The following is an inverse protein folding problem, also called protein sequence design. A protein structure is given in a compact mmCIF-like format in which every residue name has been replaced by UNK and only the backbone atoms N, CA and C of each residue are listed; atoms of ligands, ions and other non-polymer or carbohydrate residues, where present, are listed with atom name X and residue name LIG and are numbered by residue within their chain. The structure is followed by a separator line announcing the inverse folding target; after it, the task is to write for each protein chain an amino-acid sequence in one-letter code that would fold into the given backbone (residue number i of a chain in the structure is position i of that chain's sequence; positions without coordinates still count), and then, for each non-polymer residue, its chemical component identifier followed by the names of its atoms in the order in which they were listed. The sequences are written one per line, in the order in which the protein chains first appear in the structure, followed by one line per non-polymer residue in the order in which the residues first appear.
data_IF_020284110867
#
_entry.id   IF_020284110867
#
_cell.length_a   1.000
_cell.length_b   1.000
_cell.length_c   1.000
_cell.angle_alpha   90.00
_cell.angle_beta   90.00
_cell.angle_gamma   90.00
#
_symmetry.space_group_name_H-M   'P 1'
#
loop_
_entity.id
_entity.type
_entity.pdbx_description
1 polymer ?
#
# COMPACT_ATOMS: atom_id res chain seq x y z
N UNK A 1 -6.62 -13.07 -12.14
CA UNK A 1 -5.84 -12.68 -13.23
C UNK A 1 -4.43 -11.90 -11.97
N UNK A 2 -3.56 -11.51 -12.62
CA UNK A 2 -2.40 -11.00 -11.88
C UNK A 2 -2.76 -9.21 -12.26
N UNK A 3 -2.75 -8.15 -11.21
CA UNK A 3 -2.67 -6.99 -11.11
C UNK A 3 -1.27 -6.34 -12.34
N UNK A 4 -1.88 -5.26 -12.77
CA UNK A 4 -1.28 -4.21 -13.91
C UNK A 4 -1.06 -3.04 -13.86
N UNK A 5 -0.18 -2.60 -13.55
CA UNK A 5 0.14 -0.90 -14.46
C UNK A 5 -0.66 -0.77 -15.00
N UNK A 6 -1.96 0.52 -15.37
CA UNK A 6 -3.02 0.69 -16.57
C UNK A 6 -4.35 -0.05 -16.22
N UNK A 7 -4.58 -0.39 -15.07
CA UNK A 7 -5.61 -1.38 -14.98
C UNK A 7 -6.52 -0.77 -13.70
N UNK A 8 -7.66 -0.44 -14.30
CA UNK A 8 -8.50 -0.13 -12.96
C UNK A 8 -8.70 -1.54 -11.54
N UNK A 9 -8.15 -0.60 -10.78
CA UNK A 9 -7.60 -1.30 -9.31
C UNK A 9 -9.53 -1.41 -9.20
N UNK A 10 -9.47 -2.82 -9.11
CA UNK A 10 -11.56 -3.40 -8.29
C UNK A 10 -11.75 -2.40 -7.10
N UNK A 11 -12.94 -2.11 -6.76
CA UNK A 11 -13.12 -1.74 -5.33
C UNK A 11 -12.95 -3.18 -4.68
N UNK A 12 -12.42 -2.45 -3.10
CA UNK A 12 -12.38 -3.33 -2.01
C UNK A 12 -11.90 -2.61 -1.21
N UNK A 13 -12.48 -3.40 0.07
CA UNK A 13 -12.52 -2.65 1.64
C UNK A 13 -11.47 -3.82 2.34
N UNK A 14 -10.51 -2.93 3.01
CA UNK A 14 -9.37 -3.12 3.46
C UNK A 14 -9.09 -2.88 5.17
N UNK A 15 -8.78 -3.75 5.90
CA UNK A 15 -8.10 -3.42 7.51
C UNK A 15 -7.05 -2.57 6.95
N UNK A 16 -6.89 -1.53 7.65
CA UNK A 16 -5.27 -0.66 7.60
C UNK A 16 -5.47 -0.13 9.09
N UNK A 17 -3.94 0.87 8.56
CA UNK A 17 -3.54 1.43 9.76
C UNK A 17 -2.64 2.61 8.81
N UNK A 18 -2.56 3.69 9.06
CA UNK A 18 -1.79 4.68 9.14
C UNK A 18 -2.57 5.90 8.26
N UNK A 19 -2.18 7.31 7.93
CA UNK A 19 -3.12 8.34 7.47
C UNK A 19 -4.23 8.58 8.39
N UNK A 20 -3.71 8.89 10.09
CA UNK A 20 -4.99 8.63 11.11
C UNK A 20 -6.06 7.74 10.78
N UNK A 21 -5.97 6.44 10.31
CA UNK A 21 -6.41 5.28 11.08
C UNK A 21 -5.51 4.21 11.56
N UNK A 22 -6.41 4.02 12.80
CA UNK A 22 -5.91 3.49 13.87
C UNK A 22 -5.75 2.50 12.90
N UNK A 23 -4.95 1.04 13.60
CA UNK A 23 -4.75 -0.51 13.34
C UNK A 23 -6.39 -0.82 13.55
N UNK A 24 -6.43 -1.75 12.44
CA UNK A 24 -8.23 -2.43 12.28
C UNK A 24 -9.15 -1.90 11.84
N UNK A 25 -8.71 -0.55 11.89
CA UNK A 25 -9.63 0.61 10.89
C UNK A 25 -10.08 0.08 9.26
N UNK A 26 -11.06 0.09 8.93
CA UNK A 26 -11.40 -0.08 7.48
C UNK A 26 -11.76 0.88 6.39
N UNK A 27 -10.96 0.96 5.34
CA UNK A 27 -11.03 1.65 3.99
C UNK A 27 -11.73 0.90 2.98
N UNK A 28 -12.15 1.99 1.89
CA UNK A 28 -12.69 1.28 0.76
C UNK A 28 -12.56 2.27 -0.23
N UNK A 29 -12.04 1.30 -1.30
CA UNK A 29 -11.17 2.24 -2.48
C UNK A 29 -11.98 3.26 -3.32
N UNK A 30 -13.15 3.00 -3.33
CA UNK A 30 -14.16 4.36 -4.21
C UNK A 30 -14.75 5.09 -3.10
N UNK A 31 -14.21 4.87 -2.06
CA UNK A 31 -14.73 6.57 -0.97
C UNK A 31 -13.08 7.27 -0.99
N UNK A 32 -12.33 6.60 -1.27
CA UNK A 32 -10.60 7.68 -1.44
C UNK A 32 -10.42 8.18 -2.96
N UNK A 33 -10.90 8.06 -3.82
CA UNK A 33 -11.21 8.16 -5.26
C UNK A 33 -10.80 10.12 -5.35
N UNK A 34 -10.33 10.34 -6.19
CA UNK A 34 -9.59 11.37 -6.40
C UNK A 34 -8.65 12.30 -5.21
N UNK A 35 -8.04 11.02 -4.67
CA UNK A 35 -6.63 11.40 -3.92
C UNK A 35 -5.93 9.84 -4.75
N UNK A 36 -4.51 10.18 -4.78
CA UNK A 36 -3.37 8.97 -5.03
C UNK A 36 -3.86 8.73 -3.64
N UNK A 37 -3.82 6.85 -4.12
CA UNK A 37 -3.62 5.83 -2.76
C UNK A 37 -2.38 5.18 -2.64
N UNK A 38 -1.82 4.57 -1.93
CA UNK A 38 -0.88 3.74 -1.74
C UNK A 38 -0.92 2.54 -0.50
N UNK A 39 -1.08 1.41 -0.95
CA UNK A 39 -1.40 0.36 -0.07
C UNK A 39 -0.39 -0.39 0.15
N UNK A 40 0.58 -0.22 1.21
CA UNK A 40 1.77 -1.48 1.59
C UNK A 40 1.45 -2.77 2.66
N UNK A 41 1.30 -4.03 1.70
CA UNK A 41 1.07 -5.28 1.99
C UNK A 41 1.97 -5.43 2.02
N UNK A 42 2.24 -6.26 3.85
CA UNK A 42 3.55 -6.59 4.78
C UNK A 42 2.74 -7.70 5.24
N UNK A 43 3.96 -8.73 5.76
CA UNK A 43 3.47 -9.97 6.33
C UNK A 43 3.47 -9.64 7.93
N UNK A 44 2.92 -10.12 8.44
CA UNK A 44 2.17 -10.06 10.01
C UNK A 44 3.02 -10.59 10.41
N UNK A 45 4.23 -11.68 10.19
CA UNK A 45 4.59 -11.66 10.78
C UNK A 45 6.04 -11.67 11.49
N UNK A 46 6.64 -11.05 12.50
CA UNK A 46 7.49 -9.95 12.93
C UNK A 46 8.59 -10.60 12.65
N UNK A 47 9.59 -10.26 11.41
CA UNK A 47 10.71 -10.60 10.91
C UNK A 47 11.62 -8.90 10.90
N UNK A 48 13.07 -8.78 11.42
CA UNK A 48 13.70 -7.34 11.22
C UNK A 48 12.94 -6.68 10.45
N UNK A 49 13.16 -7.49 8.72
CA UNK A 49 12.81 -6.97 7.69
C UNK A 49 11.41 -5.69 7.75
N UNK A 50 10.52 -6.14 8.25
CA UNK A 50 8.83 -6.20 8.57
C UNK A 50 9.11 -4.20 9.13
N UNK A 51 9.60 -4.48 10.12
CA UNK A 51 9.76 -3.56 11.20
C UNK A 51 10.46 -2.35 10.89
N UNK A 52 11.55 -2.47 9.77
CA UNK A 52 12.60 -1.67 9.06
C UNK A 52 11.46 -1.22 8.07
N UNK A 53 11.03 -1.73 6.82
CA UNK A 53 10.04 -0.96 6.15
C UNK A 53 8.98 -0.12 6.56
N UNK A 54 8.22 -0.47 7.80
CA UNK A 54 7.42 0.21 8.38
C UNK A 54 7.92 1.46 9.43
N UNK A 55 9.12 1.21 9.69
CA UNK A 55 9.97 2.42 10.00
C UNK A 55 10.10 3.61 9.32
N UNK A 56 10.80 3.22 8.14
CA UNK A 56 11.24 4.06 7.11
C UNK A 56 10.24 4.71 6.60
N UNK A 57 8.86 4.16 5.83
CA UNK A 57 7.79 4.80 5.53
C UNK A 57 7.28 5.77 7.10
N UNK A 58 7.09 5.76 8.30
CA UNK A 58 6.81 6.29 8.91
C UNK A 58 7.63 7.41 9.65
N UNK A 59 9.24 7.31 9.39
CA UNK A 59 9.85 8.09 9.68
C UNK A 59 10.01 9.04 8.48
N UNK A 60 9.78 8.84 7.42
CA UNK A 60 9.26 9.96 6.22
C UNK A 60 7.80 9.73 5.97
N UNK A 61 7.05 9.89 6.61
CA UNK A 61 5.54 10.33 6.66
C UNK A 61 5.70 11.54 6.12
N UNK A 62 6.63 12.57 6.78
CA UNK A 62 5.95 14.04 6.75
C UNK A 62 6.11 13.98 5.40
N UNK A 63 6.80 13.29 4.58
CA UNK A 63 7.48 13.91 3.08
C UNK A 63 6.51 13.42 1.82
N UNK A 64 5.57 12.54 2.32
CA UNK A 64 5.19 11.71 1.64
C UNK A 64 3.44 12.07 1.93
N UNK A 65 3.13 12.15 2.84
CA UNK A 65 1.64 12.58 3.26
C UNK A 65 0.96 13.30 2.70
N UNK A 66 1.32 14.21 1.92
CA UNK A 66 0.94 15.77 0.98
C UNK A 66 1.07 15.16 -0.56
N UNK A 67 1.27 13.80 -0.48
CA UNK A 67 1.70 13.61 -2.26
C UNK A 67 0.39 12.38 -2.10
N UNK A 68 0.18 11.68 -1.37
CA UNK A 68 -0.52 10.34 -1.12
C UNK A 68 -1.17 10.12 0.25
N UNK A 69 -2.52 9.34 0.40
CA UNK A 69 -3.09 8.78 1.46
C UNK A 69 -2.18 7.24 1.29
N UNK A 70 -1.32 6.66 2.35
CA UNK A 70 -0.60 5.84 2.67
C UNK A 70 -1.19 4.79 3.96
N UNK A 71 -1.70 3.67 3.34
CA UNK A 71 -1.92 2.77 4.07
C UNK A 71 -1.06 1.36 4.48
N UNK A 72 -0.89 0.63 5.68
CA UNK A 72 -0.40 -0.18 5.75
C UNK A 72 -1.52 -1.49 6.02
N UNK A 73 -1.22 -2.45 4.70
CA UNK A 73 -2.50 -3.38 4.71
C UNK A 73 -2.05 -5.01 5.21
N UNK A 74 -2.42 -5.24 6.66
CA UNK A 74 -2.15 -7.14 6.76
C UNK A 74 -3.54 -7.66 7.05
N UNK A 75 -3.01 -9.10 6.99
CA UNK A 75 -4.24 -10.10 7.10
C UNK A 75 -4.82 -10.74 5.94
N UNK A 76 -5.38 -11.78 5.97
CA UNK A 76 -5.95 -12.11 4.59
C UNK A 76 -6.67 -11.69 4.33
N UNK A 77 -6.70 -10.82 2.48
CA UNK A 77 -7.87 -9.94 2.01
C UNK A 77 -7.93 -10.88 0.87
N UNK A 78 -9.12 -10.98 -0.02
CA UNK A 78 -9.27 -10.81 -1.42
C UNK A 78 -9.07 -9.39 -1.74
N UNK A 79 -8.32 -9.65 -2.78
CA UNK A 79 -8.35 -8.44 -3.74
C UNK A 79 -8.16 -8.87 -5.13
N UNK A 80 -8.83 -8.50 -6.12
CA UNK A 80 -8.47 -8.66 -7.60
C UNK A 80 -8.95 -10.62 -7.94
N UNK A 81 -9.85 -10.21 -7.19
CA UNK A 81 -10.03 -12.17 -6.84
C UNK A 81 -9.08 -13.10 -6.36
N UNK A 82 -7.98 -12.64 -6.14
CA UNK A 82 -7.62 -13.57 -5.53
C UNK A 82 -7.06 -12.89 -3.86
N UNK A 83 -6.90 -14.31 -2.93
CA UNK A 83 -6.91 -13.82 -1.40
C UNK A 83 -5.20 -13.75 -1.62
N UNK A 84 -4.68 -12.33 -1.33
CA UNK A 84 -3.28 -12.66 -0.72
C UNK A 84 -3.19 -12.85 0.43
N UNK A 85 -2.65 -13.66 1.03
CA UNK A 85 -1.85 -14.21 2.40
C UNK A 85 -0.78 -12.94 1.97
N UNK A 86 -0.72 -12.53 2.94
CA UNK A 86 0.46 -11.39 3.32
C UNK A 86 1.87 -11.82 3.12
N UNK A 87 2.20 -12.81 2.54
CA UNK A 87 3.62 -13.84 3.03
C UNK A 87 4.42 -13.24 2.27
N UNK A 88 3.97 -12.19 1.12
CA UNK A 88 4.86 -11.26 -0.14
C UNK A 88 4.73 -10.19 -0.06
N UNK A 89 6.19 -8.65 0.40
CA UNK A 89 6.11 -7.34 0.30
C UNK A 89 5.47 -6.82 -0.94
N UNK A 90 3.87 -6.43 -1.11
CA UNK A 90 4.13 -5.65 -2.20
C UNK A 90 3.56 -4.54 -2.15
N UNK A 91 3.54 -3.27 -2.93
CA UNK A 91 2.91 -1.84 -2.73
C UNK A 91 2.22 -1.88 -3.77
N UNK A 92 0.97 -1.34 -4.00
CA UNK A 92 0.19 -0.57 -5.02
C UNK A 92 0.05 0.62 -4.89
N UNK A 93 0.33 1.46 -5.81
CA UNK A 93 0.17 2.84 -5.81
C UNK A 93 -1.03 3.51 -7.08
N UNK A 94 -2.18 3.62 -6.72
CA UNK A 94 -3.48 3.68 -7.33
C UNK A 94 -3.52 5.15 -7.55
N UNK A 95 -3.79 5.70 -8.75
CA UNK A 95 -4.08 7.05 -8.92
C UNK A 95 -5.32 7.74 -8.63
N UNK A 96 -5.62 8.90 -8.57
CA UNK A 96 -6.42 9.83 -8.38
C UNK A 96 -7.87 9.02 -9.07
N UNK A 97 -8.05 8.17 -10.56
CA UNK A 97 -8.96 8.00 -11.41
C UNK A 97 -8.74 6.41 -11.23
N UNK A 98 -8.37 5.68 -9.60
CA UNK A 98 -8.81 4.55 -9.28
C UNK A 98 -7.81 3.50 -10.30
N UNK A 99 -6.81 4.04 -10.95
CA UNK A 99 -6.03 3.09 -11.99
C UNK A 99 -4.89 2.30 -10.91
N UNK A 100 -4.17 1.66 -11.41
CA UNK A 100 -3.16 1.32 -10.85
C UNK A 100 -2.06 2.40 -11.48
N UNK A 101 -1.11 2.75 -10.78
CA UNK A 101 0.03 3.51 -11.41
C UNK A 101 1.26 2.26 -11.35
N UNK A 102 1.22 1.72 -10.35
CA UNK A 102 2.93 1.54 -9.96
C UNK A 102 2.34 0.50 -9.14
N UNK A 103 3.39 -0.88 -9.45
CA UNK A 103 2.88 -2.42 -8.18
C UNK A 103 4.89 -2.41 -7.75
N UNK A 104 4.91 -2.04 -7.13
CA UNK A 104 6.27 -2.69 -6.51
C UNK A 104 6.58 -3.88 -5.55
N UNK A 105 6.74 -5.13 -5.91
CA UNK A 105 6.91 -6.27 -5.46
C UNK A 105 8.15 -6.83 -4.99
N UNK A 106 8.57 -7.65 -4.01
CA UNK A 106 9.89 -7.86 -3.86
C UNK A 106 10.94 -7.32 -3.78
N UNK A 107 10.97 -5.92 -2.71
CA UNK A 107 11.75 -4.45 -3.06
C UNK A 107 12.23 -4.88 -1.61
N UNK A 108 13.34 -4.46 -1.43
CA UNK A 108 13.91 -4.25 -0.20
C UNK A 108 13.51 -2.96 0.50
N UNK A 109 13.25 -3.24 1.98
CA UNK A 109 13.20 -2.21 2.79
C UNK A 109 13.69 -0.65 2.55
N UNK A 110 14.77 -0.88 2.41
CA UNK A 110 16.06 0.53 1.82
C UNK A 110 15.82 0.83 0.51
N UNK A 111 15.42 -0.26 -0.25
CA UNK A 111 15.18 0.35 -1.65
C UNK A 111 13.65 0.85 -1.85
N UNK A 112 12.77 0.82 -1.18
CA UNK A 112 11.33 0.97 -0.94
C UNK A 112 10.89 2.10 -0.92
N UNK A 113 11.56 2.91 0.18
CA UNK A 113 11.24 4.23 0.25
C UNK A 113 11.96 4.92 -0.83
N UNK A 114 12.83 4.63 -1.38
CA UNK A 114 13.07 5.60 -2.81
C UNK A 114 12.44 5.29 -3.91
N UNK A 115 12.17 3.76 -4.30
CA UNK A 115 10.91 4.04 -5.30
C UNK A 115 9.75 4.61 -5.22
N UNK A 116 9.41 4.28 -4.01
CA UNK A 116 8.05 4.96 -3.34
C UNK A 116 7.58 6.48 -3.54
N UNK A 117 8.68 7.32 -3.04
CA UNK A 117 9.16 8.11 -3.24
C UNK A 117 9.12 9.27 -4.75
N UNK A 118 9.74 8.44 -5.47
CA UNK A 118 9.67 8.35 -7.59
C UNK A 118 8.63 8.40 -8.10
N UNK A 119 7.63 7.59 -7.43
CA UNK A 119 6.23 6.95 -8.04
C UNK A 119 5.27 8.24 -7.54
N UNK A 120 5.45 9.39 -5.98
CA UNK A 120 4.34 10.05 -5.60
C UNK A 120 4.93 11.62 -6.62
N UNK A 121 5.87 11.50 -6.96
CA UNK A 121 6.50 12.82 -8.12
C UNK A 121 5.66 12.90 -8.92
#
# INVERSE_FOLDING_TARGET
MKPQPGQKAPDFTATVVGDGYAEGAAVTLSKLLGKKVVLVFYPKDDTPGCTTQACEIRDSWADLKDRALIFGVWGEKSMYGKTYLGTERTTFIIGEDGKIDQILEKVSPKEHLALLTAALE
#
